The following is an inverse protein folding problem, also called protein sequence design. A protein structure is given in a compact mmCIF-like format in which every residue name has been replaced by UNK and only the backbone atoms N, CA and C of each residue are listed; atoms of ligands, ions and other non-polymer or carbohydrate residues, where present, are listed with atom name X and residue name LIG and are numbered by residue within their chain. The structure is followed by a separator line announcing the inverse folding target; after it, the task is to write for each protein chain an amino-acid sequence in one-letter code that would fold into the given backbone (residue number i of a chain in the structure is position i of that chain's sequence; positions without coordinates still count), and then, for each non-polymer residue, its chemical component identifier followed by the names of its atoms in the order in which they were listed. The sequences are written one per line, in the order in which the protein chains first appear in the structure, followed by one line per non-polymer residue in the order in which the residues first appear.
data_IF_993351154433
#
_entry.id   IF_993351154433
#
_cell.length_a   1.000
_cell.length_b   1.000
_cell.length_c   1.000
_cell.angle_alpha   90.00
_cell.angle_beta   90.00
_cell.angle_gamma   90.00
#
_symmetry.space_group_name_H-M   'P 1'
#
loop_
_entity.id
_entity.type
_entity.pdbx_description
1 polymer ?
#
# COMPACT_ATOMS: atom_id res chain seq x y z
N UNK A 1 -15.21 6.62 10.11
CA UNK A 1 -15.18 5.75 8.73
C UNK A 1 -15.77 6.73 7.69
N UNK A 2 -15.20 6.46 6.33
CA UNK A 2 -15.94 6.93 5.13
C UNK A 2 -17.04 6.18 4.93
N UNK A 3 -17.91 7.00 4.87
CA UNK A 3 -19.33 6.77 4.57
C UNK A 3 -20.12 7.14 3.15
N UNK A 4 -21.00 6.55 2.03
CA UNK A 4 -21.00 6.96 1.12
C UNK A 4 -22.56 7.92 1.43
N UNK A 5 -22.22 8.86 0.68
CA UNK A 5 -23.58 10.11 1.43
C UNK A 5 -24.93 9.68 0.22
N UNK A 6 -24.69 8.80 -0.84
CA UNK A 6 -25.73 8.56 -1.93
C UNK A 6 -25.44 7.22 -1.76
N UNK A 7 -26.19 6.07 -0.50
CA UNK A 7 -26.58 4.97 -0.37
C UNK A 7 -27.12 4.41 -1.72
N UNK A 8 -27.95 4.79 -2.12
CA UNK A 8 -29.21 3.87 -3.43
C UNK A 8 -28.04 4.31 -4.74
N UNK A 9 -27.65 5.21 -4.84
CA UNK A 9 -25.94 5.16 -6.07
C UNK A 9 -25.10 4.46 -5.84
N UNK A 10 -24.52 4.14 -4.17
CA UNK A 10 -23.47 3.03 -4.12
C UNK A 10 -23.79 1.80 -4.19
N UNK A 11 -25.36 1.08 -3.65
CA UNK A 11 -25.43 0.03 -3.94
C UNK A 11 -25.94 -0.34 -5.60
N UNK A 12 -26.40 0.40 -6.15
CA UNK A 12 -26.26 0.39 -7.59
C UNK A 12 -24.93 -0.09 -8.29
N UNK A 13 -24.10 0.91 -8.19
CA UNK A 13 -22.68 0.48 -7.94
C UNK A 13 -22.36 -0.82 -7.70
N UNK A 14 -22.60 -1.34 -6.54
CA UNK A 14 -22.07 -2.62 -6.09
C UNK A 14 -22.62 -3.66 -6.93
N UNK A 15 -24.31 -3.85 -7.46
CA UNK A 15 -24.32 -4.44 -8.08
C UNK A 15 -23.62 -4.68 -9.32
N UNK A 16 -23.35 -3.85 -9.62
CA UNK A 16 -22.77 -4.08 -11.05
C UNK A 16 -21.19 -4.23 -11.10
N UNK A 17 -20.74 -3.96 -10.11
CA UNK A 17 -19.68 -5.15 -9.72
C UNK A 17 -19.58 -6.02 -9.30
N UNK A 18 -20.55 -6.72 -8.50
CA UNK A 18 -21.00 -7.76 -8.43
C UNK A 18 -21.44 -8.77 -9.64
N UNK A 19 -21.74 -8.35 -10.55
CA UNK A 19 -22.29 -8.78 -11.89
C UNK A 19 -20.49 -9.25 -12.60
N UNK A 20 -19.73 -7.92 -12.62
CA UNK A 20 -18.55 -7.91 -13.24
C UNK A 20 -17.31 -8.67 -13.24
N UNK A 21 -17.13 -8.87 -11.53
CA UNK A 21 -16.42 -9.18 -10.68
C UNK A 21 -16.82 -10.32 -9.68
N UNK A 22 -16.03 -11.68 -10.30
CA UNK A 22 -16.18 -12.75 -9.48
C UNK A 22 -15.88 -13.11 -8.10
N UNK A 23 -14.65 -12.59 -7.79
CA UNK A 23 -13.93 -12.40 -6.95
C UNK A 23 -14.03 -11.11 -6.07
N UNK A 24 -14.23 -11.26 -4.52
CA UNK A 24 -14.22 -9.59 -4.15
C UNK A 24 -12.62 -9.65 -3.64
N UNK A 25 -12.07 -8.68 -4.28
CA UNK A 25 -10.49 -8.44 -3.94
C UNK A 25 -10.43 -6.63 -4.42
N UNK A 26 -8.92 -6.25 -4.07
CA UNK A 26 -8.85 -5.18 -4.52
C UNK A 26 -9.35 -3.95 -5.92
N UNK A 27 -9.37 -4.89 -7.10
CA UNK A 27 -9.61 -4.47 -8.54
C UNK A 27 -10.95 -4.09 -8.07
N UNK A 28 -12.03 -5.08 -7.72
CA UNK A 28 -13.48 -4.93 -7.37
C UNK A 28 -13.52 -3.33 -6.40
N UNK A 29 -12.76 -3.32 -5.21
CA UNK A 29 -13.17 -2.61 -4.65
C UNK A 29 -12.48 -1.01 -5.06
N UNK A 30 -11.90 -1.11 -5.86
CA UNK A 30 -11.02 0.13 -6.44
C UNK A 30 -12.28 0.41 -7.72
N UNK A 31 -12.70 -0.60 -8.34
CA UNK A 31 -13.98 0.04 -9.50
C UNK A 31 -15.10 0.54 -8.68
N UNK A 32 -15.11 0.08 -7.61
CA UNK A 32 -16.61 0.58 -6.91
C UNK A 32 -16.23 1.90 -6.45
N UNK A 33 -15.26 2.70 -5.46
CA UNK A 33 -15.31 3.50 -5.34
C UNK A 33 -14.79 4.56 -6.31
N UNK A 34 -14.09 4.34 -7.44
CA UNK A 34 -13.66 4.87 -9.03
C UNK A 34 -15.39 5.47 -9.44
N UNK A 35 -15.90 4.32 -9.85
CA UNK A 35 -17.39 4.19 -10.78
C UNK A 35 -18.25 4.93 -9.86
N UNK A 36 -18.59 5.23 -8.62
CA UNK A 36 -19.56 5.94 -7.86
C UNK A 36 -18.64 7.21 -7.87
N UNK A 37 -17.48 7.74 -7.77
CA UNK A 37 -17.17 9.07 -7.69
C UNK A 37 -17.76 9.56 -9.09
N UNK A 38 -16.94 8.95 -10.26
CA UNK A 38 -17.35 9.45 -11.67
C UNK A 38 -18.71 9.27 -11.59
N UNK A 39 -19.80 9.08 -11.07
CA UNK A 39 -21.31 9.06 -11.12
C UNK A 39 -21.60 10.07 -10.31
N UNK A 40 -20.76 11.21 -9.74
CA UNK A 40 -20.71 12.19 -8.70
C UNK A 40 -21.00 11.84 -7.41
N UNK A 41 -20.83 10.47 -6.82
CA UNK A 41 -20.65 10.05 -5.52
C UNK A 41 -20.10 10.50 -4.85
N UNK A 42 -20.20 10.98 -3.80
CA UNK A 42 -19.52 11.39 -2.45
C UNK A 42 -19.29 10.61 -1.25
N UNK A 43 -18.32 10.61 -0.45
CA UNK A 43 -17.68 10.24 1.11
C UNK A 43 -17.79 11.02 1.80
N UNK A 44 -18.48 10.70 2.84
CA UNK A 44 -18.24 11.47 4.48
C UNK A 44 -17.40 11.16 5.17
N UNK A 45 -16.45 11.70 5.92
CA UNK A 45 -15.69 11.22 6.90
C UNK A 45 -14.14 12.34 6.48
N UNK A 46 -13.28 12.44 7.56
CA UNK A 46 -12.21 13.03 7.48
C UNK A 46 -11.32 12.27 7.47
N UNK A 47 -10.39 12.95 6.18
CA UNK A 47 -9.44 11.92 5.28
C UNK A 47 -8.18 11.56 6.98
N UNK A 48 -7.63 10.69 7.02
CA UNK A 48 -6.70 10.15 7.71
C UNK A 48 -5.62 10.76 7.28
N UNK A 49 -4.34 10.74 8.23
CA UNK A 49 -2.90 11.02 7.90
C UNK A 49 -2.33 9.79 7.91
N UNK A 50 -2.92 8.60 8.66
CA UNK A 50 -2.62 7.66 8.68
C UNK A 50 -2.70 6.24 7.71
N UNK A 51 -2.34 5.51 8.19
CA UNK A 51 -2.23 4.19 7.02
C UNK A 51 -2.07 4.27 5.49
N UNK A 52 -2.70 4.10 4.96
CA UNK A 52 -2.35 4.32 3.35
C UNK A 52 -2.24 5.66 2.80
N UNK A 53 -2.68 6.85 3.41
CA UNK A 53 -2.49 7.82 3.28
C UNK A 53 -0.64 8.47 3.46
N UNK A 54 -0.29 7.65 4.65
CA UNK A 54 0.84 7.85 5.40
C UNK A 54 1.80 6.58 4.15
N UNK A 55 1.21 5.35 4.19
CA UNK A 55 2.12 4.71 2.93
C UNK A 55 2.54 5.62 1.96
N UNK A 56 1.54 6.14 1.63
CA UNK A 56 1.73 6.67 -0.01
C UNK A 56 3.14 8.48 0.19
N UNK A 57 2.82 8.47 1.49
CA UNK A 57 3.81 9.88 1.44
C UNK A 57 5.20 9.20 1.96
N UNK A 58 5.55 7.91 2.27
CA UNK A 58 6.85 7.08 2.74
C UNK A 58 7.44 7.14 1.80
N UNK A 59 6.98 7.29 0.65
CA UNK A 59 7.69 7.08 -0.97
C UNK A 59 8.78 5.91 -0.77
N UNK A 60 8.08 4.92 -1.04
CA UNK A 60 8.42 3.57 -1.21
C UNK A 60 9.46 3.03 -2.29
N UNK A 61 10.59 2.57 -2.66
CA UNK A 61 11.29 2.66 -3.39
C UNK A 61 12.03 1.42 -3.15
N UNK A 62 12.06 0.70 -4.67
CA UNK A 62 12.42 -0.47 -5.14
C UNK A 62 14.33 -0.45 -4.66
N UNK A 63 14.88 -1.23 -3.56
CA UNK A 63 16.35 -0.87 -3.39
C UNK A 63 17.14 -1.68 -3.73
N UNK A 64 16.69 -3.36 -4.18
CA UNK A 64 17.43 -4.13 -5.08
C UNK A 64 17.19 -3.86 -5.99
N UNK A 65 18.13 -4.40 -7.03
CA UNK A 65 18.29 -4.65 -8.48
C UNK A 65 17.02 -4.25 -9.36
N UNK A 66 16.75 -3.65 -10.57
CA UNK A 66 15.51 -4.35 -11.15
C UNK A 66 15.51 -5.39 -11.70
N UNK A 67 16.31 -6.25 -12.27
CA UNK A 67 16.62 -7.61 -12.19
C UNK A 67 16.67 -8.40 -11.36
N UNK A 68 16.59 -8.26 -10.13
CA UNK A 68 16.13 -9.08 -8.52
C UNK A 68 14.80 -9.10 -7.85
N UNK A 69 14.19 -9.71 -7.20
CA UNK A 69 13.36 -9.97 -6.47
C UNK A 69 13.06 -8.64 -5.65
N UNK A 70 12.23 -7.57 -5.92
CA UNK A 70 12.15 -6.41 -5.38
C UNK A 70 11.90 -6.50 -3.62
N UNK A 71 13.04 -5.40 -3.28
CA UNK A 71 12.75 -5.03 -1.85
C UNK A 71 12.69 -3.65 -1.69
N UNK A 72 11.45 -3.29 -1.22
CA UNK A 72 10.60 -1.99 -1.16
C UNK A 72 10.70 -1.08 0.25
N UNK A 73 11.77 -0.13 0.58
CA UNK A 73 11.97 0.48 1.78
C UNK A 73 11.28 1.99 1.72
N UNK A 74 11.26 2.37 2.92
CA UNK A 74 10.91 3.77 2.43
C UNK A 74 11.64 4.79 2.55
N UNK A 75 11.82 5.45 1.73
CA UNK A 75 12.69 7.25 1.88
C UNK A 75 12.63 8.01 2.63
N UNK A 76 11.01 8.39 3.03
CA UNK A 76 10.90 9.88 3.65
C UNK A 76 10.18 8.88 5.30
N UNK A 77 10.83 9.45 5.89
CA UNK A 77 10.01 8.72 7.61
C UNK A 77 8.66 9.93 7.71
N UNK A 78 7.42 9.35 7.84
CA UNK A 78 6.30 10.06 8.12
C UNK A 78 5.86 10.34 9.52
N UNK A 79 5.87 8.97 10.29
CA UNK A 79 5.32 8.74 11.38
C UNK A 79 6.34 7.58 12.22
N UNK A 80 6.24 7.40 13.70
CA UNK A 80 7.21 6.70 14.40
C UNK A 80 6.64 5.11 13.82
N UNK A 81 5.38 5.03 13.08
CA UNK A 81 4.90 3.51 12.82
C UNK A 81 6.01 3.63 11.53
N UNK A 82 6.50 4.62 10.82
CA UNK A 82 6.92 4.13 8.90
C UNK A 82 8.37 3.36 9.56
N UNK A 83 8.09 2.43 8.85
CA UNK A 83 9.46 1.90 8.80
C UNK A 83 11.52 2.24 8.53
N UNK A 84 12.20 1.61 9.27
CA UNK A 84 13.45 2.01 8.80
C UNK A 84 13.48 2.64 7.35
N UNK A 85 13.82 4.15 7.08
CA UNK A 85 14.32 4.22 5.97
C UNK A 85 15.58 3.30 5.52
N UNK A 86 15.98 3.98 4.47
CA UNK A 86 17.35 3.71 3.71
C UNK A 86 18.42 4.17 4.29
N UNK A 87 18.22 5.56 4.88
CA UNK A 87 19.26 6.42 5.41
C UNK A 87 19.13 5.71 6.56
N UNK A 88 18.55 4.96 7.75
CA UNK A 88 18.50 4.53 9.11
C UNK A 88 19.77 3.19 9.01
N UNK A 89 19.45 2.59 7.55
CA UNK A 89 20.06 1.28 7.82
C UNK A 89 21.31 0.66 7.29
N UNK A 90 22.37 0.44 7.83
CA UNK A 90 23.67 0.01 7.43
C UNK A 90 23.84 -0.32 5.80
N UNK A 91 24.25 0.32 5.10
CA UNK A 91 24.55 -0.43 3.90
C UNK A 91 24.83 -1.75 3.71
N UNK A 92 25.85 -2.04 4.65
CA UNK A 92 25.85 -3.81 4.67
C UNK A 92 25.13 -4.75 5.00
N UNK A 93 24.20 -4.31 5.90
CA UNK A 93 22.93 -5.03 6.48
C UNK A 93 22.26 -5.15 5.04
N UNK A 94 21.82 -4.03 4.74
CA UNK A 94 20.71 -3.77 3.50
C UNK A 94 20.71 -4.55 2.32
N UNK A 95 22.26 -4.55 1.70
CA UNK A 95 22.85 -5.81 1.00
C UNK A 95 22.85 -7.37 1.65
N UNK A 96 23.04 -7.58 2.82
CA UNK A 96 22.79 -8.75 3.33
C UNK A 96 21.48 -9.14 3.18
N UNK A 97 20.47 -8.73 3.84
CA UNK A 97 18.79 -8.25 3.47
C UNK A 97 18.33 -8.80 1.95
N UNK A 98 18.56 -7.74 1.07
CA UNK A 98 18.18 -8.29 -0.28
C UNK A 98 18.69 -9.44 -0.57
N UNK A 99 20.44 -10.10 -0.51
CA UNK A 99 20.64 -11.62 -0.70
C UNK A 99 19.74 -12.23 -0.23
N UNK A 100 19.18 -12.07 1.11
CA UNK A 100 18.51 -13.19 1.44
C UNK A 100 17.03 -13.15 1.23
N UNK A 101 16.38 -11.76 0.68
CA UNK A 101 14.98 -11.77 -0.11
C UNK A 101 15.49 -12.64 -1.56
N UNK A 102 16.25 -12.61 -2.19
CA UNK A 102 16.58 -13.28 -3.13
C UNK A 102 16.21 -14.86 -3.37
N UNK A 103 16.86 -15.49 -2.05
CA UNK A 103 16.70 -17.11 -1.46
C UNK A 103 14.89 -17.45 -0.80
N UNK A 104 14.25 -16.52 -0.28
CA UNK A 104 13.61 -16.76 0.13
C UNK A 104 12.39 -16.29 -0.69
N UNK A 105 11.97 -15.23 -1.28
CA UNK A 105 11.36 -14.74 -2.55
C UNK A 105 10.58 -14.23 -1.45
N UNK A 106 8.96 -14.70 -2.10
CA UNK A 106 7.61 -14.46 -1.39
C UNK A 106 7.78 -14.50 0.33
N UNK A 107 8.22 -15.30 0.90
CA UNK A 107 8.16 -15.00 2.44
C UNK A 107 8.64 -13.99 2.76
N UNK A 108 8.36 -13.65 4.21
CA UNK A 108 8.99 -12.61 5.30
C UNK A 108 10.11 -12.45 5.59
N UNK A 109 10.72 -11.77 4.92
CA UNK A 109 12.38 -11.10 5.50
C UNK A 109 12.21 -10.76 7.03
N UNK A 110 13.58 -11.47 8.00
CA UNK A 110 13.55 -10.80 9.06
C UNK A 110 13.61 -9.58 9.03
N UNK A 111 13.51 -8.70 10.42
CA UNK A 111 13.16 -7.18 10.33
C UNK A 111 14.89 -6.63 10.26
N UNK A 112 15.06 -5.53 10.06
CA UNK A 112 16.30 -4.58 9.41
C UNK A 112 16.45 -4.04 10.89
N UNK A 113 17.79 -4.19 11.23
CA UNK A 113 18.19 -3.14 12.47
C UNK A 113 18.77 -1.87 11.72
N UNK A 114 18.37 -1.21 12.70
CA UNK A 114 19.07 0.36 12.71
C UNK A 114 20.76 0.39 12.72
N UNK A 115 21.47 1.60 11.64
CA UNK A 115 22.89 1.32 12.05
C UNK A 115 23.46 1.95 13.14
N UNK A 116 24.16 1.10 14.29
CA UNK A 116 24.77 1.87 15.16
C UNK A 116 25.51 2.83 14.56
#
# INVERSE_FOLDING_TARGET
MNEPMDRTLYNKVKREANQKYKTHGAYKSGWIVKTYKERGGRYKGNKTTKGLTAWFKEDWRNVASNKQYPVYRPFKKINKDTPLTIYEISPTHLKSQIKEKQKIKSRKLKPFFKKV
#
